data_IF_969140481782
#
_entry.id   IF_969140481782
#
_cell.length_a   1.000
_cell.length_b   1.000
_cell.length_c   1.000
_cell.angle_alpha   90.00
_cell.angle_beta   90.00
_cell.angle_gamma   90.00
#
_symmetry.space_group_name_H-M   'P 1'
#
loop_
_entity.id
_entity.type
_entity.pdbx_description
1 polymer ?
#
# COMPACT_ATOMS: atom_id res chain seq x y z
N UNK A 1 18.85 -11.08 2.99
CA UNK A 1 18.32 -10.49 1.86
C UNK A 1 18.66 -9.09 2.33
N UNK A 2 19.26 -8.56 0.73
CA UNK A 2 19.58 -6.92 0.24
C UNK A 2 17.94 -6.10 0.59
N UNK A 3 17.92 -5.25 0.79
CA UNK A 3 16.40 -4.38 0.80
C UNK A 3 16.03 -4.53 -0.75
N UNK A 4 16.25 -4.02 -1.66
CA UNK A 4 15.95 -3.90 -3.05
C UNK A 4 15.87 -5.09 -3.04
N UNK A 5 16.44 -5.97 -2.80
CA UNK A 5 15.83 -7.47 -3.34
C UNK A 5 14.70 -7.98 -2.78
N UNK A 6 14.34 -7.32 -1.72
CA UNK A 6 13.05 -7.58 -0.72
C UNK A 6 11.94 -7.75 -1.33
N UNK A 7 12.20 -6.09 -1.56
CA UNK A 7 10.82 -5.14 -2.96
C UNK A 7 11.00 -5.47 -3.59
N UNK A 8 11.87 -5.95 -4.64
CA UNK A 8 11.56 -6.79 -5.90
C UNK A 8 11.08 -8.17 -6.05
N UNK A 9 11.51 -8.86 -5.41
CA UNK A 9 11.12 -10.47 -4.54
C UNK A 9 9.69 -10.72 -4.11
N UNK A 10 9.58 -10.09 -3.41
CA UNK A 10 8.46 -10.45 -2.28
C UNK A 10 7.73 -9.18 -2.61
N UNK A 11 8.12 -8.44 -2.24
CA UNK A 11 6.85 -6.84 -2.55
C UNK A 11 6.14 -7.05 -3.73
N UNK A 12 6.58 -7.32 -4.76
CA UNK A 12 6.44 -6.71 -6.44
C UNK A 12 6.33 -8.44 -6.76
N UNK A 13 7.31 -8.82 -6.94
CA UNK A 13 6.99 -10.65 -7.51
C UNK A 13 5.74 -11.44 -7.11
N UNK A 14 6.66 -11.78 -5.62
CA UNK A 14 5.71 -12.90 -5.08
C UNK A 14 3.78 -12.17 -4.66
N UNK A 15 3.64 -11.10 -4.94
CA UNK A 15 3.02 -10.45 -4.56
C UNK A 15 1.93 -10.50 -5.30
N UNK A 16 2.42 -9.65 -6.57
CA UNK A 16 1.69 -10.09 -8.08
C UNK A 16 1.77 -11.32 -8.06
N UNK A 17 1.97 -12.22 -7.99
CA UNK A 17 1.60 -13.99 -8.32
C UNK A 17 0.57 -14.21 -7.17
N UNK A 18 -0.35 -13.44 -5.81
CA UNK A 18 -0.84 -14.21 -5.55
C UNK A 18 -2.46 -12.93 -5.64
N UNK A 19 -1.85 -11.82 -6.26
CA UNK A 19 -2.95 -11.05 -6.83
C UNK A 19 -3.40 -11.32 -7.74
N UNK A 20 -2.77 -12.06 -9.03
CA UNK A 20 -3.41 -12.62 -10.51
C UNK A 20 -4.01 -13.82 -10.20
N UNK A 21 -4.01 -14.33 -8.83
CA UNK A 21 -5.27 -15.79 -8.42
C UNK A 21 -6.32 -14.79 -8.47
N UNK A 22 -7.01 -15.21 -9.00
CA UNK A 22 -8.62 -15.33 -8.65
C UNK A 22 -9.21 -15.36 -7.26
N UNK A 23 -8.58 -16.41 -6.78
CA UNK A 23 -9.08 -16.52 -5.45
C UNK A 23 -9.18 -16.10 -4.32
N UNK A 24 -7.88 -15.13 -3.70
CA UNK A 24 -7.40 -14.30 -2.63
C UNK A 24 -6.77 -13.07 -2.77
N UNK A 25 -8.25 -12.19 -3.05
CA UNK A 25 -8.58 -10.62 -3.22
C UNK A 25 -7.83 -10.39 -1.67
N UNK A 26 -9.00 -11.16 -0.83
CA UNK A 26 -8.86 -10.04 0.38
C UNK A 26 -7.22 -10.44 1.43
N UNK A 27 -6.59 -11.28 1.06
CA UNK A 27 -5.36 -11.72 1.15
C UNK A 27 -4.20 -10.68 0.75
N UNK A 28 -4.54 -10.35 -0.64
CA UNK A 28 -3.86 -9.51 -1.65
C UNK A 28 -4.00 -8.01 -0.96
N UNK A 29 -5.20 -7.77 -0.69
CA UNK A 29 -5.31 -6.23 -0.24
C UNK A 29 -4.43 -6.06 1.44
N UNK A 30 -4.57 -6.96 2.21
CA UNK A 30 -3.75 -6.84 3.44
C UNK A 30 -2.20 -7.41 3.01
N UNK A 31 -1.28 -7.93 2.18
CA UNK A 31 -0.39 -7.73 1.79
C UNK A 31 -0.16 -6.47 1.14
N UNK A 32 -0.88 -6.14 0.33
CA UNK A 32 -0.59 -4.42 -0.10
C UNK A 32 -0.23 -3.60 1.11
N UNK A 33 -1.12 -3.60 2.25
CA UNK A 33 -1.55 -2.97 3.13
C UNK A 33 0.05 -2.83 4.02
N UNK A 34 0.21 -3.84 4.25
CA UNK A 34 1.95 -4.29 4.87
C UNK A 34 2.61 -3.65 4.21
N UNK A 35 2.68 -3.83 2.53
CA UNK A 35 3.31 -3.40 1.53
C UNK A 35 3.64 -1.76 1.78
N UNK A 36 2.53 -1.03 2.01
CA UNK A 36 2.35 0.38 2.00
C UNK A 36 3.14 0.69 3.50
N UNK A 37 2.63 0.23 4.58
CA UNK A 37 3.70 0.29 5.46
C UNK A 37 5.19 0.26 5.31
N UNK A 38 5.35 -0.58 4.82
CA UNK A 38 7.06 -0.96 4.52
C UNK A 38 8.10 -0.13 3.78
N UNK A 39 7.17 0.60 2.74
CA UNK A 39 7.67 2.15 1.92
C UNK A 39 7.78 3.11 2.87
N UNK A 40 6.42 3.12 3.81
CA UNK A 40 6.63 4.10 4.42
C UNK A 40 7.52 4.37 5.67
N UNK A 41 8.11 2.85 6.06
CA UNK A 41 9.07 2.63 6.79
C UNK A 41 10.62 2.84 6.20
N UNK A 42 10.73 2.98 4.68
CA UNK A 42 11.86 2.82 4.13
C UNK A 42 12.10 4.41 3.77
N UNK A 43 11.22 5.60 4.09
CA UNK A 43 11.40 7.02 3.77
C UNK A 43 11.49 7.70 5.38
N UNK A 44 11.78 6.88 6.33
CA UNK A 44 12.06 7.33 7.56
C UNK A 44 13.54 7.10 8.14
N UNK A 45 13.62 7.55 9.64
CA UNK A 45 15.00 7.09 9.47
C UNK A 45 15.24 6.41 10.86
N UNK A 46 14.09 6.08 11.18
CA UNK A 46 13.76 4.65 12.32
C UNK A 46 13.61 3.23 11.98
N UNK A 47 13.80 2.43 13.09
CA UNK A 47 14.16 1.37 12.55
C UNK A 47 13.33 0.68 11.96
N UNK A 48 12.83 -0.85 11.49
CA UNK A 48 11.75 -1.26 10.57
C UNK A 48 11.18 -1.63 12.25
N UNK A 49 11.92 -2.13 12.99
CA UNK A 49 11.04 -2.93 14.14
C UNK A 49 10.42 -1.44 15.20
N UNK A 50 10.65 -0.75 15.19
CA UNK A 50 9.95 0.80 15.49
C UNK A 50 8.84 0.69 16.10
N UNK A 51 8.54 0.83 16.95
CA UNK A 51 6.50 0.90 17.45
C UNK A 51 6.00 1.64 17.58
N UNK A 52 4.93 2.06 17.51
CA UNK A 52 3.85 3.25 17.16
C UNK A 52 4.15 3.58 16.14
N UNK A 53 4.95 3.15 14.76
CA UNK A 53 5.03 4.27 14.04
C UNK A 53 4.12 3.73 12.52
N UNK A 54 3.15 2.84 12.69
CA UNK A 54 2.71 2.36 12.23
C UNK A 54 1.82 3.41 10.76
N UNK A 55 0.72 3.97 11.68
CA UNK A 55 0.03 4.97 11.42
C UNK A 55 0.64 6.24 10.28
N UNK A 56 1.82 6.96 10.91
CA UNK A 56 2.82 8.02 10.52
C UNK A 56 3.05 7.20 8.94
N UNK A 57 4.06 6.02 9.26
CA UNK A 57 4.52 5.19 8.05
C UNK A 57 3.60 5.07 6.57
N UNK A 58 2.42 4.72 6.92
CA UNK A 58 0.94 4.07 5.95
C UNK A 58 1.03 5.05 5.14
N UNK A 59 0.37 6.26 6.25
CA UNK A 59 0.15 8.09 6.01
C UNK A 59 1.33 8.49 4.92
N UNK A 60 2.73 8.47 5.31
CA UNK A 60 3.55 8.65 4.80
C UNK A 60 4.58 8.30 3.63
N UNK A 61 3.92 6.55 2.93
CA UNK A 61 3.84 6.41 1.65
C UNK A 61 2.84 6.95 0.78
N UNK A 62 1.96 6.69 1.38
CA UNK A 62 0.10 7.42 0.89
C UNK A 62 0.67 8.90 -0.21
N UNK A 63 1.18 9.84 0.90
CA UNK A 63 1.50 10.84 0.49
C UNK A 63 2.53 11.06 -0.40
N UNK A 64 3.50 10.50 -0.17
CA UNK A 64 5.03 10.79 -0.98
C UNK A 64 5.09 9.89 -2.08
N UNK A 65 4.27 8.76 -2.50
CA UNK A 65 4.57 7.72 -3.58
C UNK A 65 3.20 7.36 -4.15
N UNK A 66 2.27 7.52 -3.50
CA UNK A 66 0.71 7.23 -4.35
C UNK A 66 0.25 8.73 -5.27
N UNK A 67 -0.95 8.80 -6.54
CA UNK A 67 -1.49 9.60 -6.87
C UNK A 67 -1.77 10.16 -6.11
N UNK A 68 -1.98 11.73 -6.25
CA UNK A 68 -2.84 12.71 -5.42
C UNK A 68 -4.35 12.41 -5.30
N UNK A 69 -4.76 11.79 -6.26
CA UNK A 69 -6.20 10.95 -5.41
C UNK A 69 -6.68 10.23 -4.27
N UNK A 70 -5.39 10.06 -3.96
CA UNK A 70 -5.47 9.68 -2.42
C UNK A 70 -5.23 10.01 -1.60
N UNK A 71 -4.88 11.39 -1.60
CA UNK A 71 -4.67 12.51 -0.20
C UNK A 71 -5.88 12.65 0.34
N UNK A 72 -7.11 12.85 -0.07
CA UNK A 72 -8.54 13.07 -0.05
C UNK A 72 -8.80 11.65 1.67
N UNK A 73 -7.99 10.77 0.91
CA UNK A 73 -8.45 9.76 1.63
C UNK A 73 -7.62 9.84 3.16
N UNK A 74 -6.15 10.34 2.82
CA UNK A 74 -5.02 10.17 3.60
C UNK A 74 -5.16 11.42 4.97
N UNK A 75 -6.21 11.79 5.51
CA UNK A 75 -6.92 12.72 5.89
C UNK A 75 -6.44 12.93 7.80
N UNK A 76 -6.28 11.62 8.16
CA UNK A 76 -5.99 11.39 9.74
C UNK A 76 -7.32 10.68 10.29
N UNK A 77 -7.03 10.69 11.49
CA UNK A 77 -8.18 9.78 12.32
C UNK A 77 -9.36 10.51 12.57
N UNK A 78 -10.33 9.51 12.47
CA UNK A 78 -11.95 10.20 12.75
C UNK A 78 -12.50 10.80 11.41
N UNK A 79 -11.71 10.26 10.40
CA UNK A 79 -12.29 10.91 9.18
C UNK A 79 -13.14 9.68 8.10
N UNK A 80 -14.43 9.87 7.38
CA UNK A 80 -15.13 9.11 6.97
C UNK A 80 -13.60 8.55 5.52
N UNK A 81 -13.77 7.74 5.48
CA UNK A 81 -13.30 6.55 4.26
C UNK A 81 -11.16 6.97 4.63
N UNK A 82 -10.94 7.68 5.65
CA UNK A 82 -9.54 7.38 5.88
C UNK A 82 -8.80 5.75 5.91
N UNK A 83 -7.49 5.92 4.92
CA UNK A 83 -7.42 4.56 4.15
C UNK A 83 -6.42 3.56 5.11
N UNK A 84 -5.72 4.44 6.18
CA UNK A 84 -5.28 3.77 7.41
C UNK A 84 -6.20 3.36 8.39
N UNK A 85 -7.48 3.75 8.58
CA UNK A 85 -8.11 3.35 9.13
C UNK A 85 -9.33 1.91 8.71
N UNK A 86 -9.68 2.02 7.59
CA UNK A 86 -10.78 1.52 7.06
C UNK A 86 -10.47 0.08 6.15
N UNK A 87 -8.68 0.52 5.85
CA UNK A 87 -8.18 -0.43 4.94
C UNK A 87 -6.97 -0.91 5.75
N UNK A 88 -6.19 -0.33 6.43
CA UNK A 88 -4.99 -1.39 6.69
C UNK A 88 -5.45 -1.48 8.36
N UNK A 89 -5.43 -0.84 8.98
CA UNK A 89 -5.98 -1.84 10.65
C UNK A 89 -7.06 -2.51 10.31
N UNK A 90 -8.31 -2.60 9.39
CA UNK A 90 -9.17 -3.47 9.52
C UNK A 90 -9.10 -4.65 9.37
N UNK A 91 -7.98 -4.62 7.95
CA UNK A 91 -7.51 -6.01 7.08
C UNK A 91 -6.02 -5.97 7.96
N UNK A 92 -5.46 -5.52 8.88
CA UNK A 92 -4.61 -6.52 9.74
C UNK A 92 -4.42 -6.82 10.94
N UNK A 93 -5.36 -6.29 11.29
CA UNK A 93 -5.89 -6.51 12.85
C UNK A 93 -7.30 -8.11 12.51
N UNK A 94 -8.02 -8.22 11.57
CA UNK A 94 -8.93 -9.40 11.51
C UNK A 94 -9.12 -9.72 10.02
N UNK A 95 -8.41 -8.72 8.87
CA UNK A 95 -8.76 -9.55 8.04
C UNK A 95 -10.07 -9.52 6.92
N UNK A 96 -10.71 -8.41 7.80
CA UNK A 96 -12.30 -7.96 7.11
C UNK A 96 -11.68 -6.90 7.07
N UNK A 97 -12.70 -6.20 6.11
CA UNK A 97 -12.92 -4.67 5.08
C UNK A 97 -13.52 -3.91 6.50
N UNK A 98 -13.23 -2.89 6.34
CA UNK A 98 -13.67 -1.54 6.95
C UNK A 98 -14.91 -1.08 6.83
N UNK A 99 -15.88 -0.75 7.56
CA UNK A 99 -17.52 -0.69 7.49
C UNK A 99 -17.38 0.49 6.27
N UNK A 100 -16.84 1.48 6.08
CA UNK A 100 -16.53 2.40 4.79
C UNK A 100 -15.89 1.85 3.47
N UNK A 101 -15.52 0.79 3.31
CA UNK A 101 -14.59 0.62 2.26
C UNK A 101 -15.59 -0.70 1.44
N UNK A 102 -15.37 -0.96 0.27
CA UNK A 102 -15.49 -1.70 -0.88
C UNK A 102 -14.49 -2.17 -1.16
N UNK A 103 -14.11 -3.71 -1.49
CA UNK A 103 -12.79 -4.24 -1.72
C UNK A 103 -13.40 -5.11 -3.15
N UNK A 104 -12.91 -4.65 -4.29
CA UNK A 104 -13.55 -5.38 -5.31
C UNK A 104 -12.29 -5.81 -6.40
N UNK A 105 -12.81 -6.59 -7.58
CA UNK A 105 -11.22 -6.67 -8.58
C UNK A 105 -12.38 -6.30 -9.34
N UNK A 106 -11.27 -5.89 -10.61
CA UNK A 106 -11.90 -5.38 -11.85
C UNK A 106 -12.83 -5.93 -12.50
N UNK A 107 -12.65 -7.16 -12.56
CA UNK A 107 -13.94 -8.14 -12.99
C UNK A 107 -15.22 -7.70 -12.72
N UNK A 108 -15.21 -7.31 -11.60
CA UNK A 108 -16.56 -6.73 -10.66
C UNK A 108 -16.96 -5.06 -11.06
N UNK A 109 -15.86 -4.23 -11.98
CA UNK A 109 -15.86 -3.22 -11.98
C UNK A 109 -17.73 -2.80 -12.56
N UNK A 110 -18.14 -3.80 -13.89
CA UNK A 110 -19.24 -3.13 -14.31
C UNK A 110 -20.43 -3.69 -13.73
N UNK A 111 -20.24 -4.58 -12.94
CA UNK A 111 -21.17 -4.95 -11.99
C UNK A 111 -21.84 -3.85 -10.93
N UNK A 112 -21.12 -3.19 -10.64
CA UNK A 112 -20.98 -2.21 -9.72
C UNK A 112 -21.34 -0.76 -10.33
N UNK A 113 -20.87 -0.31 -11.89
CA UNK A 113 -20.89 0.81 -12.24
C UNK A 113 -19.86 1.69 -11.31
N UNK A 114 -19.04 1.52 -11.40
CA UNK A 114 -18.08 2.15 -10.08
C UNK A 114 -16.14 2.48 -10.47
N UNK A 115 -15.57 3.37 -10.22
CA UNK A 115 -14.34 3.46 -10.49
C UNK A 115 -13.36 3.17 -8.99
N UNK A 116 -12.05 2.89 -9.42
CA UNK A 116 -11.27 3.10 -8.49
C UNK A 116 -11.21 4.66 -7.74
N UNK A 117 -11.28 4.71 -6.60
CA UNK A 117 -11.19 6.03 -5.26
C UNK A 117 -12.76 6.76 -5.35
N UNK A 118 -13.20 6.05 -6.47
CA UNK A 118 -14.97 6.45 -6.29
C UNK A 118 -15.50 5.86 -4.84
N UNK A 119 -16.65 7.16 -4.21
CA UNK A 119 -17.46 7.23 -3.06
C UNK A 119 -18.26 6.92 -3.84
N UNK A 120 -19.67 5.68 -3.30
CA UNK A 120 -20.72 5.35 -3.83
C UNK A 120 -21.60 4.87 -2.60
N UNK A 121 -23.08 4.32 -3.10
CA UNK A 121 -23.74 4.66 -1.77
C UNK A 121 -23.73 2.91 -2.29
N UNK A 122 -23.31 1.52 -1.35
CA UNK A 122 -23.41 0.30 -1.72
C UNK A 122 -24.08 -0.72 -0.17
N UNK A 123 -25.12 -0.90 -0.79
CA UNK A 123 -25.81 -1.59 0.60
C UNK A 123 -26.62 -0.24 1.58
N UNK A 124 -27.06 0.67 1.33
CA UNK A 124 -27.69 1.96 2.35
C UNK A 124 -26.10 2.55 2.40
N UNK A 125 -25.10 2.75 2.88
CA UNK A 125 -24.09 3.56 3.38
C UNK A 125 -22.47 3.41 2.18
N UNK A 126 -22.48 4.68 2.18
CA UNK A 126 -21.85 5.57 1.29
C UNK A 126 -20.24 4.45 1.56
N UNK A 127 -19.42 4.42 0.53
CA UNK A 127 -18.03 3.19 0.92
C UNK A 127 -17.19 3.63 -0.18
N UNK A 128 -15.85 3.56 0.15
CA UNK A 128 -14.70 3.97 -0.64
C UNK A 128 -14.65 2.49 -1.17
N UNK A 129 -14.29 2.60 -2.78
CA UNK A 129 -13.83 2.02 -3.42
C UNK A 129 -13.00 1.67 -3.87
N UNK A 130 -12.18 0.52 -3.55
CA UNK A 130 -10.80 0.07 -4.43
C UNK A 130 -11.04 -1.20 -4.69
N UNK A 131 -10.38 -0.92 -6.28
CA UNK A 131 -10.06 -2.11 -7.09
C UNK A 131 -8.72 -2.52 -7.24
N UNK A 132 -8.88 -4.15 -6.65
CA UNK A 132 -7.24 -4.44 -6.54
C UNK A 132 -6.22 -4.30 -7.40
N UNK A 133 -6.58 -4.64 -8.80
CA UNK A 133 -5.79 -4.66 -9.72
C UNK A 133 -5.33 -2.90 -9.98
N UNK A 134 -6.13 -2.06 -9.59
CA UNK A 134 -5.70 -0.48 -9.57
C UNK A 134 -5.08 0.33 -8.49
N UNK A 135 -5.46 -0.01 -7.19
CA UNK A 135 -4.24 -0.48 -6.09
C UNK A 135 -2.89 -0.98 -6.12
N UNK A 136 -2.90 -2.30 -6.60
CA UNK A 136 -1.63 -2.95 -7.03
C UNK A 136 -1.02 -2.17 -7.86
N UNK A 137 -1.10 -1.75 -8.82
CA UNK A 137 -0.99 -1.13 -9.87
C UNK A 137 -0.10 0.40 -9.35
N UNK A 138 -0.18 0.72 -8.70
CA UNK A 138 -0.34 2.31 -7.52
C UNK A 138 0.66 1.53 -7.02
N UNK A 139 0.83 0.60 -6.15
CA UNK A 139 1.88 -0.09 -5.14
C UNK A 139 2.97 -0.73 -5.48
N UNK A 140 2.71 -1.08 -6.97
CA UNK A 140 4.10 -1.00 -7.51
C UNK A 140 4.76 -0.08 -8.12
N UNK A 141 3.80 0.85 -8.32
CA UNK A 141 5.09 2.33 -8.97
C UNK A 141 5.68 2.68 -7.62
N UNK A 142 4.68 2.45 -6.76
CA UNK A 142 5.53 3.24 -5.44
C UNK A 142 6.82 2.13 -4.92
N UNK A 143 6.81 1.28 -5.14
CA UNK A 143 8.18 0.42 -4.67
C UNK A 143 9.14 0.41 -5.48
N UNK A 144 9.02 0.61 -7.30
CA UNK A 144 9.69 0.99 -8.11
C UNK A 144 10.33 2.07 -7.52
N UNK A 145 9.62 3.26 -7.11
CA UNK A 145 9.89 4.88 -7.17
C UNK A 145 10.94 4.21 -5.51
N UNK A 146 10.95 3.61 -4.66
CA UNK A 146 11.54 3.41 -3.51
C UNK A 146 13.00 2.73 -4.08
N UNK A 147 12.56 1.68 -4.78
CA UNK A 147 14.02 1.24 -5.69
C UNK A 147 15.49 2.42 -5.56
N UNK A 148 14.28 3.00 -6.96
CA UNK A 148 15.14 4.14 -7.79
C UNK A 148 15.82 5.15 -7.09
N UNK A 149 15.04 5.59 -5.77
CA UNK A 149 15.17 6.41 -4.54
C UNK A 149 16.67 5.95 -4.12
N UNK A 150 16.80 4.41 -3.65
CA UNK A 150 17.63 3.71 -2.79
C UNK A 150 19.07 4.08 -3.86
N UNK A 151 18.32 3.48 -4.67
CA UNK A 151 19.88 3.22 -5.95
C UNK A 151 20.39 4.49 -6.76
N UNK A 152 19.68 5.57 -6.27
CA UNK A 152 20.30 6.80 -6.83
C UNK A 152 20.96 7.58 -5.92
N UNK A 153 20.70 6.76 -4.23
CA UNK A 153 21.12 7.51 -3.46
C UNK A 153 20.11 8.84 -2.83
N UNK A 154 19.05 9.12 -3.41
CA UNK A 154 18.14 10.13 -2.84
C UNK A 154 17.48 9.61 -1.45
N UNK A 155 17.61 8.22 -1.17
CA UNK A 155 17.35 8.03 0.09
C UNK A 155 18.73 7.29 0.60
N UNK A 156 19.43 7.67 1.72
CA UNK A 156 20.27 7.30 2.32
C UNK A 156 20.08 6.98 3.69
N UNK A 157 20.01 5.76 4.09
CA UNK A 157 19.82 5.09 5.56
C UNK A 157 20.52 3.98 6.21
N UNK A 158 20.91 3.67 7.05
CA UNK A 158 21.67 2.83 7.58
C UNK A 158 20.97 1.33 7.23
N UNK A 159 19.58 1.48 7.19
CA UNK A 159 18.64 0.10 6.67
C UNK A 159 19.01 0.03 5.43
N UNK A 160 19.85 0.47 4.42
CA UNK A 160 20.53 0.30 3.19
C UNK A 160 21.97 0.24 2.67
N UNK A 161 22.63 0.29 3.76
CA UNK A 161 23.64 0.26 3.66
C UNK A 161 24.59 -0.70 2.82
N UNK A 162 24.00 -1.87 3.55
CA UNK A 162 24.36 -3.21 2.62
C UNK A 162 23.63 -3.40 0.73
N UNK A 163 23.03 -2.22 0.43
CA UNK A 163 22.53 -1.91 -1.11
C UNK A 163 23.37 -0.77 -1.47
N UNK A 164 23.67 -0.01 -0.97
CA UNK A 164 24.81 1.36 -1.33
C UNK A 164 26.11 1.23 -1.47
N UNK A 165 26.34 -0.07 -1.13
CA UNK A 165 28.28 -0.47 -1.35
C UNK A 165 28.34 -0.84 -2.72
N UNK A 166 26.96 -1.62 -3.24
CA UNK A 166 27.58 -2.36 -4.62
C UNK A 166 27.02 -1.16 -5.77
N UNK A 167 26.11 -0.37 -5.63
CA UNK A 167 25.52 0.89 -6.70
C UNK A 167 26.18 1.49 -6.99
N UNK A 168 28.06 1.79 -6.12
CA UNK A 168 29.22 2.58 -6.71
C UNK A 168 30.25 1.48 -6.84
N UNK A 169 29.93 0.29 -7.61
CA UNK A 169 31.06 -0.39 -8.13
C UNK A 169 30.65 -0.53 -9.92
#
# INVERSE_FOLDING_TARGET
MRILDFIQKVLIDEFKEIQEDEGHPYISFSLVCQGIEFLGACLDSEPFSAKGLSAPRFRKAIYDLFPMSYRKFNQGTGKPFDLYENLRCSLVYVILRGSHVELIRRTEKVKFNVSHLEVKEIRDVDRLVLILEDLFEDYERACKEIIARISDGRLKNGKFAGDLLLTQQ
#
